data_IF_159959399056
#
_entry.id   IF_159959399056
#
_cell.length_a   1.000
_cell.length_b   1.000
_cell.length_c   1.000
_cell.angle_alpha   90.00
_cell.angle_beta   90.00
_cell.angle_gamma   90.00
#
_symmetry.space_group_name_H-M   'P 1'
#
loop_
_entity.id
_entity.type
_entity.pdbx_description
1 polymer ?
#
# COMPACT_ATOMS: atom_id res chain seq x y z
N UNK A 1 -8.87 -0.52 -10.87
CA UNK A 1 -8.07 -0.93 -9.34
C UNK A 1 -7.75 -0.02 -8.65
N UNK A 2 -7.58 -0.38 -7.08
CA UNK A 2 -7.18 0.77 -6.12
C UNK A 2 -5.78 1.05 -6.24
N UNK A 3 -5.01 2.10 -6.23
CA UNK A 3 -3.84 2.17 -5.79
C UNK A 3 -3.48 3.23 -4.88
N UNK A 4 -2.34 2.67 -3.75
CA UNK A 4 -2.11 3.13 -2.51
C UNK A 4 -1.19 3.80 -2.98
N UNK A 5 -1.13 4.88 -2.26
CA UNK A 5 0.12 6.30 -2.68
C UNK A 5 1.36 6.07 -1.98
N UNK A 6 2.36 5.82 -2.07
CA UNK A 6 3.57 6.31 -1.08
C UNK A 6 3.31 5.14 0.24
N UNK A 7 3.22 3.94 -0.65
CA UNK A 7 3.34 2.58 0.31
C UNK A 7 1.95 2.63 2.00
N UNK A 8 2.99 1.82 2.98
CA UNK A 8 1.98 2.17 3.73
C UNK A 8 1.40 3.42 4.61
N UNK A 9 2.17 4.33 4.33
CA UNK A 9 1.51 5.52 4.44
C UNK A 9 0.55 6.13 3.61
N UNK A 10 0.09 5.94 2.79
CA UNK A 10 -0.70 6.21 1.81
C UNK A 10 -2.00 5.38 2.35
N UNK A 11 -2.25 4.58 2.60
CA UNK A 11 -3.13 3.14 3.12
C UNK A 11 -3.62 3.73 4.42
N UNK A 12 -2.70 4.78 5.21
CA UNK A 12 -3.19 5.47 6.33
C UNK A 12 -3.85 6.56 6.39
N UNK A 13 -3.00 7.25 5.42
CA UNK A 13 -3.34 8.91 5.36
C UNK A 13 -4.77 8.87 3.97
N UNK A 14 -5.24 8.02 3.95
CA UNK A 14 -6.48 7.63 2.73
C UNK A 14 -5.90 7.95 1.31
N UNK A 15 -4.45 8.21 1.39
CA UNK A 15 -3.94 8.87 -0.40
C UNK A 15 -4.10 7.97 -1.29
N UNK A 16 -5.26 7.37 -1.81
CA UNK A 16 -5.44 6.60 -3.21
C UNK A 16 -5.79 7.16 -4.45
N UNK A 17 -5.74 6.61 -5.53
CA UNK A 17 -6.09 6.76 -6.87
C UNK A 17 -6.65 5.80 -7.19
N UNK A 18 -7.48 5.93 -8.55
CA UNK A 18 -7.88 4.74 -9.22
C UNK A 18 -6.82 4.48 -10.25
N UNK A 19 -6.67 3.56 -10.75
CA UNK A 19 -5.89 2.79 -11.38
C UNK A 19 -6.74 2.41 -13.09
N UNK A 20 -6.46 2.69 -14.00
CA UNK A 20 -7.26 2.28 -15.55
C UNK A 20 -6.10 2.24 -16.41
N UNK A 21 -6.37 1.45 -17.66
CA UNK A 21 -6.06 2.30 -18.65
C UNK A 21 -4.59 3.45 -19.26
N UNK A 22 -5.51 4.01 -18.69
CA UNK A 22 -5.58 5.84 -19.06
C UNK A 22 -4.19 6.03 -18.47
N UNK A 23 -4.29 6.33 -17.03
CA UNK A 23 -3.62 6.16 -16.09
C UNK A 23 -2.42 5.23 -16.08
N UNK A 24 -2.47 4.29 -17.03
CA UNK A 24 -1.56 2.91 -16.53
C UNK A 24 -0.66 2.75 -17.48
N UNK A 25 -0.84 3.37 -19.26
CA UNK A 25 -0.63 3.00 -20.13
C UNK A 25 0.43 3.79 -20.56
N UNK A 26 1.85 3.01 -20.85
CA UNK A 26 3.07 3.97 -21.12
C UNK A 26 4.21 3.93 -20.13
N UNK A 27 3.91 2.89 -18.99
CA UNK A 27 5.13 3.01 -17.74
C UNK A 27 5.73 2.08 -17.89
N UNK A 28 6.00 0.81 -18.67
CA UNK A 28 6.49 -0.23 -18.55
C UNK A 28 7.96 -0.05 -19.27
N UNK A 29 8.58 0.81 -19.59
CA UNK A 29 10.02 1.13 -19.56
C UNK A 29 10.01 2.42 -18.98
N UNK A 30 9.64 3.05 -18.08
CA UNK A 30 9.77 3.90 -16.98
C UNK A 30 10.10 3.32 -15.55
N UNK A 31 11.31 4.01 -15.38
CA UNK A 31 11.95 3.69 -14.02
C UNK A 31 11.27 4.68 -13.06
N UNK A 32 11.36 3.71 -11.92
CA UNK A 32 10.67 3.70 -10.40
C UNK A 32 8.76 3.63 -10.34
N UNK A 33 8.00 4.29 -9.79
CA UNK A 33 6.64 4.06 -9.78
C UNK A 33 5.94 4.87 -9.94
N UNK A 34 4.66 4.89 -10.55
CA UNK A 34 3.65 6.11 -11.18
C UNK A 34 3.25 6.41 -8.91
N UNK A 35 2.85 5.61 -8.40
CA UNK A 35 2.33 5.33 -7.11
C UNK A 35 3.02 6.18 -5.91
N UNK A 36 4.50 5.99 -6.38
CA UNK A 36 5.69 6.02 -4.87
C UNK A 36 5.48 5.42 -3.76
N UNK A 37 6.74 5.66 -3.01
CA UNK A 37 6.98 4.86 -2.40
C UNK A 37 7.01 5.15 -0.94
N UNK A 38 6.94 4.96 0.29
CA UNK A 38 7.75 5.78 1.60
C UNK A 38 8.15 4.47 2.26
N UNK A 39 8.87 5.01 3.40
CA UNK A 39 10.01 3.76 4.41
C UNK A 39 9.32 3.50 5.56
N UNK A 40 7.99 4.03 6.06
CA UNK A 40 7.64 3.95 7.01
C UNK A 40 7.06 2.70 7.19
N UNK A 41 7.36 2.21 8.34
CA UNK A 41 6.75 0.89 8.96
C UNK A 41 5.50 1.30 9.97
N UNK A 42 4.21 0.65 9.50
CA UNK A 42 3.21 0.71 10.31
C UNK A 42 3.67 0.08 12.14
N UNK A 43 4.48 -0.58 12.09
CA UNK A 43 4.96 -1.15 13.19
C UNK A 43 5.99 -0.54 14.15
N UNK A 44 6.09 0.67 13.99
CA UNK A 44 6.82 2.12 14.34
C UNK A 44 5.89 3.06 14.74
N UNK A 45 4.64 2.84 14.28
CA UNK A 45 4.08 4.06 14.93
C UNK A 45 2.58 3.13 15.26
N UNK A 46 2.23 4.25 16.82
CA UNK A 46 1.13 4.18 17.58
C UNK A 46 0.34 3.22 17.06
N UNK A 47 -0.24 2.39 17.26
CA UNK A 47 -1.77 1.64 17.18
C UNK A 47 -1.43 1.60 14.99
N UNK A 48 -0.44 1.87 14.75
CA UNK A 48 -0.51 1.88 13.24
C UNK A 48 -0.90 0.60 12.49
N UNK A 49 -0.85 -0.65 12.79
CA UNK A 49 -1.39 -1.77 12.19
C UNK A 49 -2.78 -2.03 12.41
N UNK A 50 -3.78 -1.35 13.44
CA UNK A 50 -4.58 -1.19 13.21
C UNK A 50 -4.92 0.03 11.91
N UNK A 51 -4.23 0.96 12.09
CA UNK A 51 -4.73 2.25 11.24
C UNK A 51 -4.47 1.56 9.55
N UNK A 52 -3.56 0.53 9.72
CA UNK A 52 -3.71 -0.10 8.19
C UNK A 52 -4.83 -1.07 7.87
N UNK A 53 -5.95 -1.54 8.86
CA UNK A 53 -6.44 -2.58 8.76
C UNK A 53 -7.88 -1.86 8.97
N UNK A 54 -8.11 -0.35 9.31
CA UNK A 54 -8.71 0.51 9.43
C UNK A 54 -9.17 1.17 7.96
N UNK A 55 -7.84 1.47 7.59
CA UNK A 55 -7.82 2.49 5.87
C UNK A 55 -7.97 0.87 4.86
N UNK A 56 -7.90 -0.32 5.31
CA UNK A 56 -7.98 -1.34 4.06
C UNK A 56 -9.55 -1.28 4.25
N UNK A 57 -10.23 -1.40 5.28
CA UNK A 57 -12.00 -1.81 5.74
C UNK A 57 -12.55 -0.54 4.91
N UNK A 58 -12.62 0.78 5.16
CA UNK A 58 -13.19 2.13 4.99
C UNK A 58 -13.14 1.93 3.07
N UNK A 59 -11.90 1.71 2.31
CA UNK A 59 -11.59 1.31 1.09
C UNK A 59 -12.53 0.60 0.77
N UNK A 60 -13.13 -0.82 1.33
CA UNK A 60 -13.67 -1.75 0.68
C UNK A 60 -12.33 -3.02 0.00
N UNK A 61 -11.26 -2.78 0.31
CA UNK A 61 -10.65 -3.92 -0.02
C UNK A 61 -11.09 -4.89 0.39
N UNK A 62 -10.54 -6.12 -0.72
CA UNK A 62 -10.69 -7.46 -0.48
C UNK A 62 -9.18 -8.27 -0.90
N UNK A 63 -8.41 -7.48 -1.29
CA UNK A 63 -6.89 -7.80 -1.38
C UNK A 63 -6.02 -7.11 -1.40
N UNK A 64 -4.93 -6.90 -1.30
CA UNK A 64 -3.76 -6.50 -1.58
C UNK A 64 -2.77 -6.33 -2.17
N UNK A 65 -1.78 -6.39 -3.15
CA UNK A 65 -0.88 -6.88 -3.86
C UNK A 65 0.28 -5.68 -3.84
N UNK A 66 1.10 -6.16 -2.98
CA UNK A 66 2.15 -5.46 -2.04
C UNK A 66 3.71 -5.83 -3.20
N UNK A 67 4.22 -4.69 -3.42
CA UNK A 67 5.55 -4.86 -4.34
C UNK A 67 6.56 -4.09 -3.84
N UNK A 68 7.51 -4.52 -2.96
CA UNK A 68 8.66 -3.92 -2.99
C UNK A 68 9.99 -4.90 -2.30
N UNK A 69 10.66 -4.21 -1.52
CA UNK A 69 12.20 -5.45 -1.00
C UNK A 69 11.75 -6.18 0.44
N UNK A 70 12.64 -6.58 1.00
CA UNK A 70 12.94 -7.82 1.87
C UNK A 70 11.72 -6.79 3.28
N UNK A 71 12.33 -5.66 3.27
CA UNK A 71 11.40 -5.04 4.47
C UNK A 71 9.82 -4.71 4.60
N UNK A 72 9.28 -4.71 2.98
CA UNK A 72 7.68 -4.83 2.65
C UNK A 72 7.13 -5.99 2.50
N UNK A 73 7.89 -6.89 2.43
CA UNK A 73 7.74 -8.32 3.00
C UNK A 73 6.94 -8.52 3.66
N UNK A 74 8.17 -8.25 4.71
CA UNK A 74 8.01 -8.82 5.90
C UNK A 74 7.12 -8.34 6.88
N UNK A 75 6.64 -6.81 6.38
CA UNK A 75 5.80 -5.78 7.04
C UNK A 75 4.47 -6.74 6.81
N UNK A 76 4.43 -7.23 5.08
CA UNK A 76 2.98 -7.82 4.74
C UNK A 76 2.96 -8.98 5.51
N UNK A 77 4.10 -9.69 5.05
CA UNK A 77 3.74 -10.97 6.10
C UNK A 77 3.18 -11.22 7.42
N UNK A 78 3.82 -10.14 8.31
CA UNK A 78 3.22 -9.68 9.87
C UNK A 78 1.47 -9.26 9.64
N UNK A 79 1.61 -8.68 8.96
CA UNK A 79 0.05 -8.09 8.82
C UNK A 79 -0.65 -8.92 8.28
N UNK A 80 -0.16 -9.44 7.13
CA UNK A 80 -1.85 -11.40 6.81
C UNK A 80 -1.68 -11.73 8.06
N UNK A 81 -0.13 -12.46 9.15
CA UNK A 81 -0.51 -13.51 9.88
C UNK A 81 -1.72 -12.65 10.85
N UNK A 82 -1.96 -11.79 11.07
CA UNK A 82 -2.56 -10.50 11.81
C UNK A 82 -4.34 -10.51 11.24
N UNK A 83 -4.80 -11.19 10.35
CA UNK A 83 -5.88 -11.05 9.50
C UNK A 83 -6.03 -10.54 8.30
N UNK A 84 -5.32 -9.41 7.96
CA UNK A 84 -5.21 -8.59 6.44
C UNK A 84 -5.56 -8.93 5.40
#
# INVERSE_FOLDING_TARGET
MIGIRNGWNGLIDDENKILDRKNTSGIIDRGGTILGTSRLSPFQIENGPQLIFNGFEKLGLEALVVMGGEGTLSITSKLFKMGL
#
